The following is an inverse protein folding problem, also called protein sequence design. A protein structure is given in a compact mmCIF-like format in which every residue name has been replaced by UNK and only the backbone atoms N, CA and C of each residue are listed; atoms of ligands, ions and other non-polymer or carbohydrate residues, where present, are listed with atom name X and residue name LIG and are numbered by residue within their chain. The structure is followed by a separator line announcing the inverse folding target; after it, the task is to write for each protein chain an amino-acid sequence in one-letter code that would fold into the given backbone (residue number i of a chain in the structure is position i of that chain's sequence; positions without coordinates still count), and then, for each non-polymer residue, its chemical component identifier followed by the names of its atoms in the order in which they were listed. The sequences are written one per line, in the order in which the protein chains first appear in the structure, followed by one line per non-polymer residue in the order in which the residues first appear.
data_IF_649984927135
#
_entry.id   IF_649984927135
#
_cell.length_a   1.000
_cell.length_b   1.000
_cell.length_c   1.000
_cell.angle_alpha   90.00
_cell.angle_beta   90.00
_cell.angle_gamma   90.00
#
_symmetry.space_group_name_H-M   'P 1'
#
loop_
_entity.id
_entity.type
_entity.pdbx_description
1 polymer ?
#
# COMPACT_ATOMS: atom_id res chain seq x y z
N UNK A 1 57.21 19.27 22.23
CA UNK A 1 56.01 19.83 20.90
C UNK A 1 55.10 18.76 21.01
N UNK A 2 53.67 19.72 21.18
CA UNK A 2 52.65 19.05 21.07
C UNK A 2 52.02 18.54 19.86
N UNK A 3 51.48 17.48 19.25
CA UNK A 3 50.21 17.78 18.64
C UNK A 3 49.54 16.49 19.06
N UNK A 4 47.91 16.44 20.03
CA UNK A 4 46.79 15.78 19.73
C UNK A 4 46.36 15.78 18.50
N UNK A 5 46.11 14.40 17.74
CA UNK A 5 45.00 14.43 16.46
C UNK A 5 44.07 13.44 16.55
N UNK A 6 42.98 13.41 17.32
CA UNK A 6 41.99 12.37 17.24
C UNK A 6 41.41 12.64 16.18
N UNK A 7 41.22 11.28 15.23
CA UNK A 7 40.50 10.83 13.98
C UNK A 7 39.01 10.27 14.34
N UNK A 8 38.10 11.02 14.57
CA UNK A 8 36.85 10.38 14.07
C UNK A 8 36.35 9.45 14.03
N UNK A 9 35.60 9.17 15.36
CA UNK A 9 34.17 8.71 14.74
C UNK A 9 33.92 8.35 13.64
N UNK A 10 33.62 6.99 12.92
CA UNK A 10 32.87 6.62 12.17
C UNK A 10 31.67 5.90 12.08
N UNK A 11 30.64 6.68 12.83
CA UNK A 11 29.25 6.40 13.00
C UNK A 11 28.57 5.58 11.95
N UNK A 12 28.99 4.20 11.50
CA UNK A 12 28.28 3.89 10.30
C UNK A 12 26.45 3.50 10.70
N UNK A 13 25.84 4.80 10.63
CA UNK A 13 24.70 4.96 10.64
C UNK A 13 24.21 3.84 9.08
N UNK A 14 24.01 2.78 9.82
CA UNK A 14 23.05 1.96 8.96
C UNK A 14 21.68 2.15 9.08
N UNK A 15 21.40 2.82 8.06
CA UNK A 15 19.50 3.36 7.82
C UNK A 15 18.95 1.49 7.39
N UNK A 16 18.49 1.22 8.65
CA UNK A 16 17.57 0.04 8.64
C UNK A 16 16.77 0.79 8.13
N UNK A 17 16.70 1.16 6.43
CA UNK A 17 15.09 1.03 5.66
C UNK A 17 14.15 0.20 6.84
N UNK A 18 12.79 0.97 7.12
CA UNK A 18 11.35 0.11 7.28
C UNK A 18 11.69 -1.20 6.24
N UNK A 19 11.77 -2.02 6.19
CA UNK A 19 11.07 -3.45 5.40
C UNK A 19 9.59 -2.99 5.89
N UNK A 20 8.93 -2.64 4.91
CA UNK A 20 7.24 -2.26 4.93
C UNK A 20 6.93 -3.49 5.27
N UNK A 21 7.06 -3.88 6.38
CA UNK A 21 6.24 -4.72 6.46
C UNK A 21 4.58 -4.79 6.11
N UNK A 22 4.29 -5.44 4.94
CA UNK A 22 3.04 -5.73 4.33
C UNK A 22 2.00 -5.90 5.44
N UNK A 23 1.48 -4.89 6.27
CA UNK A 23 0.12 -5.21 7.21
C UNK A 23 -0.43 -5.82 5.98
N UNK A 24 -0.86 -7.37 7.34
CA UNK A 24 -1.82 -8.24 6.88
C UNK A 24 -3.01 -7.50 6.54
N UNK A 25 -3.56 -6.81 5.59
CA UNK A 25 -5.01 -6.57 5.05
C UNK A 25 -5.90 -7.60 5.27
N UNK A 26 -6.74 -7.61 5.79
CA UNK A 26 -7.70 -8.75 5.47
C UNK A 26 -9.18 -8.01 4.70
N UNK A 27 -8.86 -9.10 3.89
CA UNK A 27 -9.75 -9.47 2.43
C UNK A 27 -10.78 -10.40 2.89
N UNK A 28 -12.09 -10.01 2.88
CA UNK A 28 -13.37 -10.96 3.00
C UNK A 28 -13.64 -11.59 1.25
N UNK A 29 -13.26 -10.88 0.45
CA UNK A 29 -13.89 -11.44 -1.04
C UNK A 29 -12.76 -10.84 -1.73
N UNK A 30 -12.08 -11.58 -3.02
CA UNK A 30 -11.73 -11.12 -4.13
C UNK A 30 -12.32 -11.77 -5.18
N UNK A 31 -12.69 -11.03 -6.20
CA UNK A 31 -13.62 -11.88 -7.48
C UNK A 31 -12.81 -10.92 -8.97
N UNK A 32 -12.23 -9.49 -8.45
CA UNK A 32 -11.52 -9.04 -9.08
C UNK A 32 -10.52 -9.50 -10.56
N UNK A 33 -9.78 -10.87 -10.27
CA UNK A 33 -9.10 -11.49 -11.03
C UNK A 33 -7.17 -11.14 -11.46
N UNK A 34 -7.21 -9.89 -10.51
CA UNK A 34 -5.58 -9.31 -10.62
C UNK A 34 -4.85 -10.00 -10.05
N UNK A 35 -3.57 -10.02 -10.17
CA UNK A 35 -2.21 -10.53 -9.44
C UNK A 35 -2.11 -9.99 -8.21
N UNK A 36 -1.67 -11.14 -7.01
CA UNK A 36 -1.46 -10.94 -5.78
C UNK A 36 -1.02 -9.73 -5.31
N UNK A 37 -0.22 -9.47 -5.68
CA UNK A 37 1.06 -8.21 -5.75
C UNK A 37 0.45 -6.38 -6.75
N UNK A 38 -0.81 -6.99 -7.05
CA UNK A 38 -1.43 -5.59 -7.53
C UNK A 38 -2.53 -5.30 -6.67
N UNK A 39 -3.80 -6.66 -5.87
CA UNK A 39 -4.43 -6.80 -5.23
C UNK A 39 -3.98 -6.32 -3.65
N UNK A 40 -2.52 -6.07 -2.87
CA UNK A 40 -2.02 -6.27 -2.41
C UNK A 40 -1.92 -4.27 -2.12
N UNK A 41 -1.71 -4.06 -3.05
CA UNK A 41 -1.42 -2.44 -3.63
C UNK A 41 -2.84 -1.48 -3.59
N UNK A 42 -3.34 -2.39 -4.08
CA UNK A 42 -4.69 -1.59 -4.45
C UNK A 42 -5.25 -1.65 -2.99
N UNK A 43 -5.67 -2.87 -2.47
CA UNK A 43 -6.09 -3.15 -0.64
C UNK A 43 -5.82 -1.68 0.09
N UNK A 44 -3.90 -1.73 0.05
CA UNK A 44 -3.71 -0.96 1.36
C UNK A 44 -3.99 0.53 0.93
N UNK A 45 -4.05 0.90 -0.66
CA UNK A 45 -4.61 1.94 -0.76
C UNK A 45 -5.69 2.60 -0.70
N UNK A 46 -6.34 1.63 -0.45
CA UNK A 46 -8.33 1.42 -0.53
C UNK A 46 -8.29 1.71 1.48
N UNK A 47 -7.16 1.37 2.49
CA UNK A 47 -7.01 1.52 3.69
C UNK A 47 -6.52 2.71 4.34
N UNK A 48 -5.66 3.67 3.27
CA UNK A 48 -5.30 4.24 3.74
C UNK A 48 -5.72 5.96 3.25
N UNK A 49 -7.08 4.83 2.31
CA UNK A 49 -7.92 6.20 2.21
C UNK A 49 -9.68 6.51 2.85
N UNK A 50 -9.42 5.63 4.11
CA UNK A 50 -10.41 5.50 4.92
C UNK A 50 -11.15 4.33 4.95
N UNK A 51 -10.95 3.12 3.72
CA UNK A 51 -11.85 1.96 4.10
C UNK A 51 -11.38 1.26 4.50
N UNK A 52 -12.84 0.89 5.42
CA UNK A 52 -12.22 -0.13 6.57
C UNK A 52 -12.46 -1.66 6.35
N UNK A 53 -11.85 -2.36 7.22
CA UNK A 53 -10.97 -3.95 6.80
C UNK A 53 -12.54 -4.64 7.52
N UNK A 54 -13.03 -5.94 7.12
CA UNK A 54 -12.55 -6.28 5.96
C UNK A 54 -13.08 -5.82 4.49
N UNK A 55 -11.60 -6.11 3.59
CA UNK A 55 -12.37 -5.49 2.01
C UNK A 55 -12.88 -6.60 1.31
N UNK A 56 -13.82 -6.12 0.74
CA UNK A 56 -14.20 -6.79 -0.66
C UNK A 56 -13.86 -6.24 -1.83
N UNK A 57 -13.08 -6.98 -2.48
CA UNK A 57 -12.24 -6.12 -3.67
C UNK A 57 -13.13 -7.03 -5.07
N UNK A 58 -13.93 -6.31 -5.40
CA UNK A 58 -15.44 -6.57 -6.91
C UNK A 58 -14.28 -6.01 -7.92
N UNK A 59 -14.62 -6.58 -9.53
CA UNK A 59 -14.72 -6.17 -10.82
C UNK A 59 -15.77 -5.30 -10.94
N UNK A 60 -15.40 -4.20 -11.74
CA UNK A 60 -16.27 -3.02 -12.66
C UNK A 60 -15.74 -2.77 -14.09
N UNK A 61 -16.37 -2.24 -14.73
CA UNK A 61 -16.24 -2.00 -16.04
C UNK A 61 -15.09 -1.27 -16.49
N UNK A 62 -14.35 -0.60 -15.49
CA UNK A 62 -13.26 0.01 -15.66
C UNK A 62 -11.93 -0.11 -15.13
N UNK A 63 -11.87 -1.24 -13.74
CA UNK A 63 -11.26 -1.41 -13.27
C UNK A 63 -11.88 -2.42 -11.73
N UNK A 64 -11.42 -1.75 -10.61
CA UNK A 64 -12.08 -2.36 -9.50
C UNK A 64 -12.45 -1.54 -8.43
N UNK A 65 -13.50 -2.38 -7.67
CA UNK A 65 -14.29 -1.50 -6.71
C UNK A 65 -13.64 -2.12 -5.31
N UNK A 66 -13.36 -1.31 -4.41
CA UNK A 66 -12.84 -1.41 -3.14
C UNK A 66 -13.81 -1.19 -2.39
N UNK A 67 -14.81 -2.00 -1.27
CA UNK A 67 -15.19 -1.45 -0.12
C UNK A 67 -15.03 -2.17 1.19
N UNK A 68 -15.36 -2.09 2.17
CA UNK A 68 -15.76 -2.67 3.71
C UNK A 68 -16.57 -2.38 4.45
N UNK A 69 -16.10 -2.35 5.70
CA UNK A 69 -17.05 -2.01 7.17
C UNK A 69 -17.65 -0.69 6.79
N UNK A 70 -17.34 0.49 6.52
CA UNK A 70 -17.32 1.47 6.48
C UNK A 70 -17.94 2.05 5.21
N UNK A 71 -18.56 3.55 5.18
CA UNK A 71 -19.45 3.81 3.82
C UNK A 71 -18.44 4.07 3.15
N UNK A 72 -17.03 4.47 3.26
CA UNK A 72 -16.19 4.85 1.98
C UNK A 72 -16.01 3.74 1.52
N UNK A 73 -15.71 4.05 0.19
CA UNK A 73 -15.90 3.28 -0.96
C UNK A 73 -14.67 3.89 -2.11
N UNK A 74 -13.86 3.22 -2.49
CA UNK A 74 -12.67 2.95 -3.87
C UNK A 74 -13.14 2.58 -5.03
N UNK A 75 -13.03 3.62 -5.96
CA UNK A 75 -12.96 3.07 -7.38
C UNK A 75 -11.65 3.32 -8.00
N UNK A 76 -11.17 2.23 -8.34
CA UNK A 76 -9.71 2.33 -8.74
C UNK A 76 -9.87 1.93 -10.51
N UNK A 77 -10.05 2.95 -11.10
CA UNK A 77 -9.60 2.54 -12.75
C UNK A 77 -8.03 2.31 -13.31
N UNK A 78 -8.07 1.01 -14.07
CA UNK A 78 -6.87 0.35 -14.74
C UNK A 78 -7.14 0.86 -16.08
N UNK A 79 -5.58 0.57 -16.31
CA UNK A 79 -5.64 0.94 -18.02
C UNK A 79 -4.33 -0.04 -17.94
N UNK A 80 -4.68 -1.25 -18.77
CA UNK A 80 -3.19 -2.53 -19.08
C UNK A 80 -2.68 -3.09 -17.94
N UNK A 81 -3.43 -3.20 -16.78
CA UNK A 81 -2.84 -3.53 -15.12
C UNK A 81 -2.66 -2.32 -14.78
N UNK A 82 -2.28 -1.34 -14.95
CA UNK A 82 -1.41 0.09 -14.42
C UNK A 82 -2.89 0.88 -13.85
N UNK A 83 -3.01 1.83 -12.70
CA UNK A 83 -3.78 2.61 -11.97
C UNK A 83 -3.66 3.27 -13.06
N UNK A 84 -5.42 3.97 -13.17
CA UNK A 84 -5.69 5.00 -14.47
C UNK A 84 -6.14 6.04 -13.35
N UNK A 85 -6.71 6.08 -12.53
CA UNK A 85 -7.29 7.13 -11.81
C UNK A 85 -7.93 6.29 -9.99
N UNK A 86 -8.23 7.23 -9.10
CA UNK A 86 -8.53 6.39 -8.01
C UNK A 86 -9.53 7.82 -7.25
N UNK A 87 -10.76 7.12 -6.99
CA UNK A 87 -11.82 7.68 -6.87
C UNK A 87 -12.77 6.92 -5.46
N UNK A 88 -12.03 7.99 -3.65
CA UNK A 88 -12.92 7.31 -2.95
C UNK A 88 -13.85 8.39 -2.40
N UNK A 89 -14.98 7.71 -1.84
CA UNK A 89 -16.39 8.74 -1.16
C UNK A 89 -17.09 7.77 -0.39
#
# INVERSE_FOLDING_TARGET
MNKKIAVLLALAAAVAAPAAMAKDIKIQENSAGLSEQLTENLAATAVSMGVKEPLSIRKSADGVTISGSSSTRCNIKLNNGKIAGVSCK
#
